data_IF_006504495532
#
_entry.id   IF_006504495532
#
_cell.length_a   1.000
_cell.length_b   1.000
_cell.length_c   1.000
_cell.angle_alpha   90.00
_cell.angle_beta   90.00
_cell.angle_gamma   90.00
#
_symmetry.space_group_name_H-M   'P 1'
#
loop_
_entity.id
_entity.type
_entity.pdbx_description
1 polymer ?
#
# COMPACT_ATOMS: atom_id res chain seq x y z
N UNK A 1 -6.54 7.66 0.36
CA UNK A 1 -5.71 7.50 1.66
C UNK A 1 -4.83 6.16 1.56
N UNK A 2 -4.27 5.67 0.69
CA UNK A 2 -3.54 4.50 0.05
C UNK A 2 -2.01 4.57 0.46
N UNK A 3 -1.35 3.89 -0.44
CA UNK A 3 -0.14 4.15 -1.07
C UNK A 3 0.38 4.53 -2.02
N UNK A 4 0.97 5.96 -1.78
CA UNK A 4 1.90 6.71 -2.40
C UNK A 4 3.05 7.16 -1.80
N UNK A 5 3.68 8.14 -2.92
CA UNK A 5 5.11 8.59 -2.39
C UNK A 5 4.73 9.71 -1.44
N UNK A 6 6.02 10.06 -0.22
CA UNK A 6 6.14 11.12 0.36
C UNK A 6 6.31 12.15 -0.40
N UNK A 7 5.62 13.54 -0.10
CA UNK A 7 5.48 14.66 -0.81
C UNK A 7 7.40 15.39 -0.01
N UNK A 8 7.04 15.12 0.67
CA UNK A 8 8.23 15.47 1.82
C UNK A 8 9.44 14.59 2.06
N UNK A 9 10.80 14.50 2.01
CA UNK A 9 12.29 14.15 2.34
C UNK A 9 12.43 13.69 3.91
N UNK A 10 11.44 14.53 4.95
CA UNK A 10 11.48 14.60 6.06
C UNK A 10 10.45 13.45 6.64
N UNK A 11 9.53 13.10 5.88
CA UNK A 11 8.07 12.32 6.27
C UNK A 11 8.12 10.83 6.27
N UNK A 12 9.28 10.29 5.76
CA UNK A 12 9.86 9.07 5.49
C UNK A 12 9.26 7.82 6.59
N UNK A 13 9.68 8.29 7.74
CA UNK A 13 9.32 7.74 8.92
C UNK A 13 7.70 7.70 9.14
N UNK A 14 6.96 8.58 9.15
CA UNK A 14 5.32 8.56 9.18
C UNK A 14 4.81 8.01 7.98
N UNK A 15 5.56 7.85 7.14
CA UNK A 15 4.99 7.27 5.74
C UNK A 15 5.24 5.56 5.83
N UNK A 16 6.44 5.00 6.47
CA UNK A 16 6.85 4.12 6.78
C UNK A 16 5.30 3.15 7.84
N UNK A 17 5.33 4.50 8.97
CA UNK A 17 4.06 3.88 9.87
C UNK A 17 2.59 3.90 9.25
N UNK A 18 2.61 4.62 8.45
CA UNK A 18 1.11 4.89 7.83
C UNK A 18 1.10 3.40 6.70
N UNK A 19 2.06 3.15 5.87
CA UNK A 19 2.17 1.70 5.45
C UNK A 19 1.67 0.48 5.91
N UNK A 20 2.89 0.58 7.16
CA UNK A 20 2.16 -0.64 8.29
C UNK A 20 0.73 -0.54 8.63
N UNK A 21 0.35 0.54 9.19
CA UNK A 21 -1.11 0.44 9.78
C UNK A 21 -2.04 0.22 8.24
N UNK A 22 -1.78 -0.02 7.77
CA UNK A 22 -2.63 0.08 5.98
C UNK A 22 -2.72 -1.43 6.14
N UNK A 23 -1.32 -1.94 5.67
CA UNK A 23 -1.31 -3.33 6.56
C UNK A 23 -2.04 -3.96 7.25
N UNK A 24 -1.99 -3.45 7.83
CA UNK A 24 -2.84 -4.22 9.33
C UNK A 24 -4.14 -3.89 9.22
N UNK A 25 -4.73 -2.99 8.02
CA UNK A 25 -6.28 -3.07 8.13
C UNK A 25 -6.43 -1.68 8.59
N UNK A 26 -5.73 -0.69 8.79
CA UNK A 26 -6.05 0.40 9.48
C UNK A 26 -5.55 1.85 8.24
N UNK A 27 -6.77 2.15 7.99
CA UNK A 27 -7.11 2.74 6.99
C UNK A 27 -6.56 4.52 7.55
N UNK A 28 -5.43 5.00 7.32
CA UNK A 28 -5.34 6.46 7.64
C UNK A 28 -4.83 7.45 6.99
N UNK A 29 -4.76 8.79 7.48
CA UNK A 29 -4.53 9.98 6.66
C UNK A 29 -2.78 10.23 7.37
N UNK A 30 -2.19 10.43 6.25
CA UNK A 30 -0.60 11.16 6.49
C UNK A 30 -0.57 12.02 7.37
N UNK A 31 -1.06 13.28 6.73
CA UNK A 31 -1.26 14.58 7.54
C UNK A 31 -1.56 14.23 9.34
N UNK A 32 -2.31 12.99 9.15
CA UNK A 32 -2.89 12.99 11.32
C UNK A 32 -1.73 12.03 11.94
N UNK A 33 -0.80 11.09 10.76
CA UNK A 33 0.14 10.18 11.49
C UNK A 33 1.71 11.21 10.98
N UNK A 34 1.66 11.82 10.79
CA UNK A 34 2.99 12.54 10.99
C UNK A 34 2.69 14.42 11.73
N UNK A 35 1.22 14.58 11.86
CA UNK A 35 1.12 15.47 12.83
C UNK A 35 1.36 15.16 14.46
N UNK A 36 1.04 13.40 14.74
CA UNK A 36 1.18 12.40 15.73
C UNK A 36 2.71 12.33 16.29
N UNK A 37 3.29 11.95 14.79
CA UNK A 37 4.89 11.47 15.06
C UNK A 37 5.56 13.10 15.19
N UNK A 38 5.18 14.45 15.08
CA UNK A 38 5.69 15.47 15.41
C UNK A 38 7.33 15.59 14.52
N UNK A 39 6.30 15.22 13.09
CA UNK A 39 7.38 14.73 12.08
C UNK A 39 7.84 16.46 11.32
N UNK A 40 9.21 16.68 11.38
CA UNK A 40 9.82 17.93 11.45
C UNK A 40 11.08 17.99 10.04
N UNK A 41 10.46 19.27 9.51
CA UNK A 41 11.68 19.40 8.34
C UNK A 41 13.03 19.51 8.83
N UNK A 42 13.24 20.24 9.97
CA UNK A 42 15.08 19.78 10.41
C UNK A 42 14.94 18.87 11.05
N UNK A 43 14.39 18.26 11.71
CA UNK A 43 14.56 16.61 12.56
C UNK A 43 14.29 15.27 11.91
N UNK A 44 13.27 15.33 11.34
CA UNK A 44 12.78 14.51 10.74
C UNK A 44 11.87 13.97 11.78
N UNK A 45 11.77 12.16 11.84
CA UNK A 45 11.31 11.39 12.57
C UNK A 45 12.43 10.27 13.33
N UNK A 46 12.36 10.15 14.52
CA UNK A 46 13.07 8.96 15.63
C UNK A 46 12.12 8.26 15.84
N UNK A 47 12.68 6.89 16.14
CA UNK A 47 12.02 5.56 16.71
C UNK A 47 10.93 6.00 18.34
N UNK A 48 11.38 7.01 18.85
CA UNK A 48 10.45 7.45 19.79
C UNK A 48 9.39 7.92 19.56
N UNK A 49 9.72 9.18 18.56
CA UNK A 49 8.50 9.31 18.40
C UNK A 49 7.54 8.36 17.02
N UNK A 50 7.72 7.77 16.24
CA UNK A 50 7.28 6.82 15.83
C UNK A 50 6.54 5.21 16.99
N UNK A 51 7.29 5.08 17.76
CA UNK A 51 6.80 4.38 18.98
C UNK A 51 5.55 5.41 19.29
N UNK A 52 5.90 6.52 19.96
CA UNK A 52 4.73 7.07 20.50
C UNK A 52 3.15 7.35 19.13
N UNK A 53 3.72 7.28 18.26
CA UNK A 53 2.72 7.19 17.22
C UNK A 53 2.44 6.03 16.95
N UNK A 54 2.45 4.82 16.75
CA UNK A 54 1.84 3.83 16.73
C UNK A 54 0.91 3.38 17.79
N UNK A 55 1.36 3.85 19.19
CA UNK A 55 0.31 3.93 20.44
C UNK A 55 -0.36 4.54 20.21
N UNK A 56 -1.03 5.52 19.33
CA UNK A 56 -2.16 6.62 18.80
C UNK A 56 -3.20 5.64 18.33
N UNK A 57 -2.55 4.42 17.31
CA UNK A 57 -3.30 3.79 16.21
C UNK A 57 -3.41 2.39 17.05
N UNK A 58 -3.66 1.97 18.48
CA UNK A 58 -3.27 0.80 19.36
C UNK A 58 -2.61 0.04 18.66
N UNK A 59 -1.17 0.43 17.99
CA UNK A 59 -0.31 -0.52 17.93
C UNK A 59 0.84 -0.50 19.02
N UNK A 60 1.48 -1.66 19.07
CA UNK A 60 3.36 -1.17 20.03
C UNK A 60 4.00 -1.52 18.78
N UNK A 61 5.39 -0.61 18.58
CA UNK A 61 6.29 -0.25 17.65
C UNK A 61 7.74 -1.09 18.83
N UNK A 62 7.77 -2.44 18.47
CA UNK A 62 8.33 -3.60 19.21
C UNK A 62 10.03 -3.51 18.57
N UNK A 63 11.14 -2.55 18.98
CA UNK A 63 12.26 -2.18 18.73
C UNK A 63 13.05 -3.40 18.93
N UNK A 64 14.05 -3.73 18.16
CA UNK A 64 14.76 -4.55 18.43
C UNK A 64 16.27 -4.35 17.41
N UNK A 65 17.34 -4.44 17.89
CA UNK A 65 19.00 -3.97 17.06
C UNK A 65 19.24 -5.35 18.03
N UNK A 66 20.15 -5.65 16.25
CA UNK A 66 21.10 -6.60 16.24
C UNK A 66 21.82 -6.46 15.61
N UNK A 67 23.54 -7.53 16.15
CA UNK A 67 24.59 -7.00 15.56
C UNK A 67 24.79 -8.35 14.26
N UNK A 68 24.00 -9.45 14.42
CA UNK A 68 24.30 -9.97 13.50
C UNK A 68 23.50 -10.30 12.28
N UNK A 69 23.18 -10.24 11.14
CA UNK A 69 22.52 -9.86 10.07
C UNK A 69 21.81 -11.27 9.18
N UNK A 70 21.96 -12.68 10.10
CA UNK A 70 21.53 -13.83 9.81
C UNK A 70 20.63 -13.89 11.11
N UNK A 71 20.52 -13.17 12.36
CA UNK A 71 19.47 -13.43 13.94
C UNK A 71 19.10 -12.34 13.47
N UNK A 72 19.22 -10.93 13.02
CA UNK A 72 18.31 -9.74 12.41
C UNK A 72 16.98 -10.11 10.93
N UNK A 73 17.64 -11.08 10.13
CA UNK A 73 17.02 -11.67 8.94
C UNK A 73 15.67 -12.77 9.32
N UNK A 74 16.16 -13.51 10.78
CA UNK A 74 15.39 -14.91 11.14
C UNK A 74 14.35 -13.95 11.85
N UNK A 75 14.28 -13.21 12.78
CA UNK A 75 13.40 -11.69 13.41
C UNK A 75 12.50 -11.22 12.43
N UNK A 76 13.39 -10.57 11.77
CA UNK A 76 12.31 -10.00 10.46
C UNK A 76 11.36 -10.94 10.22
N UNK A 77 11.83 -12.68 9.03
CA UNK A 77 10.78 -13.65 8.50
C UNK A 77 9.64 -13.98 9.95
N UNK A 78 10.17 -14.17 10.96
CA UNK A 78 8.80 -14.39 12.19
C UNK A 78 8.26 -13.68 12.43
N UNK A 79 8.35 -11.92 12.29
CA UNK A 79 7.46 -11.10 12.44
C UNK A 79 6.33 -11.10 11.33
N UNK A 80 7.23 -11.15 10.05
CA UNK A 80 5.73 -11.61 9.08
C UNK A 80 5.52 -12.41 8.59
N UNK A 81 5.59 -13.58 8.65
CA UNK A 81 5.10 -14.99 9.39
C UNK A 81 3.98 -14.76 10.44
N UNK A 82 4.41 -13.64 11.33
CA UNK A 82 3.13 -13.85 11.76
C UNK A 82 2.01 -12.57 11.77
N UNK A 83 2.59 -11.96 10.40
CA UNK A 83 1.84 -10.76 9.57
C UNK A 83 1.83 -9.51 10.18
N UNK A 84 3.03 -9.43 10.98
CA UNK A 84 3.38 -7.52 11.27
C UNK A 84 4.25 -7.62 10.75
N UNK A 85 4.18 -6.36 9.81
CA UNK A 85 4.35 -5.26 9.16
C UNK A 85 5.91 -5.12 10.27
N UNK A 86 7.31 -4.73 9.38
CA UNK A 86 8.30 -4.28 10.04
C UNK A 86 8.63 -3.01 10.09
N UNK A 87 8.68 -2.04 10.29
CA UNK A 87 9.78 -0.94 9.79
C UNK A 87 10.98 -0.77 10.13
N UNK A 88 11.81 -0.98 9.25
CA UNK A 88 13.03 -0.70 9.04
C UNK A 88 14.12 0.76 8.68
N UNK A 89 15.03 1.13 9.44
CA UNK A 89 16.09 2.31 9.69
C UNK A 89 17.00 1.48 8.39
N UNK A 90 17.21 2.48 7.07
CA UNK A 90 17.81 2.10 6.38
C UNK A 90 18.84 3.29 5.95
N UNK A 91 19.80 2.71 5.12
CA UNK A 91 21.05 3.92 3.86
C UNK A 91 21.67 4.62 5.56
N UNK A 92 21.89 4.07 6.41
CA UNK A 92 22.70 4.68 7.63
C UNK A 92 21.83 5.12 8.44
N UNK A 93 20.34 4.74 8.48
CA UNK A 93 19.80 5.54 9.69
C UNK A 93 19.26 6.74 9.12
N UNK A 94 19.41 7.00 7.47
CA UNK A 94 18.72 8.11 6.72
C UNK A 94 17.47 8.11 6.11
N UNK A 95 16.62 7.06 6.17
CA UNK A 95 15.44 6.87 5.64
C UNK A 95 14.74 5.48 6.47
N UNK A 96 13.36 5.84 6.26
CA UNK A 96 12.74 4.76 6.84
C UNK A 96 11.58 3.70 5.52
N UNK A 97 11.51 2.33 6.21
CA UNK A 97 11.27 1.71 4.93
C UNK A 97 9.81 0.54 5.60
N UNK A 98 8.56 0.11 5.05
CA UNK A 98 8.16 -1.11 5.50
C UNK A 98 7.89 -2.03 4.74
N UNK A 99 8.36 -3.48 5.62
CA UNK A 99 8.76 -4.54 5.08
C UNK A 99 6.75 -5.36 5.30
N UNK A 100 6.70 -5.66 4.34
CA UNK A 100 5.22 -6.33 4.46
C UNK A 100 5.09 -7.83 4.36
N UNK A 101 5.84 -8.30 3.85
CA UNK A 101 5.90 -9.82 3.12
C UNK A 101 7.36 -10.33 2.78
N UNK A 102 7.41 -11.50 2.83
CA UNK A 102 8.66 -12.43 2.42
C UNK A 102 8.13 -13.50 1.35
N UNK A 103 8.14 -13.82 0.52
CA UNK A 103 8.36 -14.95 -0.60
C UNK A 103 9.00 -15.29 -1.62
N UNK A 104 9.59 -16.48 -1.48
CA UNK A 104 10.50 -17.21 -2.42
C UNK A 104 11.42 -16.83 -2.55
N UNK A 105 12.69 -16.66 -1.26
CA UNK A 105 13.80 -15.94 -0.86
C UNK A 105 13.73 -14.28 -1.24
N UNK A 106 12.71 -13.56 -1.79
CA UNK A 106 12.60 -12.23 -2.10
C UNK A 106 12.00 -11.52 -0.88
N UNK A 107 11.92 -10.13 -0.82
CA UNK A 107 11.27 -9.37 -0.07
C UNK A 107 10.45 -8.12 -0.35
N UNK A 108 9.06 -8.06 0.04
CA UNK A 108 8.34 -6.92 -0.31
C UNK A 108 7.79 -6.05 0.63
N UNK A 109 8.73 -4.49 0.38
CA UNK A 109 8.63 -3.72 0.86
C UNK A 109 8.05 -2.72 0.17
N UNK A 110 7.56 -1.15 1.22
CA UNK A 110 7.08 0.26 0.35
C UNK A 110 7.98 0.67 1.04
N UNK A 111 8.28 1.97 0.12
CA UNK A 111 9.22 2.84 -0.13
C UNK A 111 8.88 3.83 -0.53
N UNK A 112 8.54 4.93 0.33
CA UNK A 112 7.68 6.18 0.05
C UNK A 112 8.34 7.21 -0.61
N UNK A 113 10.34 6.84 -1.26
CA UNK A 113 10.76 7.38 -2.11
C UNK A 113 10.54 7.06 -3.00
N UNK A 114 10.21 6.01 -3.44
CA UNK A 114 10.13 5.43 -4.66
C UNK A 114 8.80 5.53 -5.37
N UNK A 115 8.59 5.81 -6.90
CA UNK A 115 7.49 5.68 -7.68
C UNK A 115 7.34 4.45 -9.51
N UNK A 116 6.88 3.23 -8.87
CA UNK A 116 5.71 2.97 -7.80
C UNK A 116 6.83 2.37 -6.53
N UNK A 117 5.73 3.15 -4.89
CA UNK A 117 6.63 2.63 -3.48
C UNK A 117 6.10 1.67 -3.15
N UNK A 118 5.65 0.58 -3.61
CA UNK A 118 5.76 -1.46 -3.72
C UNK A 118 7.10 -1.69 -3.96
N UNK A 119 8.34 -2.05 -3.62
CA UNK A 119 9.12 -2.52 -4.31
C UNK A 119 9.44 -3.92 -3.91
N UNK A 120 10.36 -4.60 -4.55
CA UNK A 120 10.95 -5.86 -4.01
C UNK A 120 12.54 -6.56 -4.00
N UNK A 121 12.79 -6.61 -3.15
CA UNK A 121 14.79 -7.16 -2.66
C UNK A 121 15.01 -8.26 -2.89
N UNK A 122 15.93 -8.57 -2.92
CA UNK A 122 16.62 -10.01 -2.68
C UNK A 122 17.02 -9.77 -1.44
N UNK A 123 17.69 -10.69 -0.04
CA UNK A 123 18.08 -10.41 1.09
C UNK A 123 19.66 -9.66 0.82
N UNK A 124 20.34 -9.89 -0.20
CA UNK A 124 21.71 -9.23 -0.74
C UNK A 124 21.31 -7.38 -0.83
N UNK A 125 19.99 -7.33 -1.55
CA UNK A 125 20.06 -5.87 -1.44
C UNK A 125 18.98 -5.38 -0.61
N UNK A 126 18.30 -5.92 0.43
CA UNK A 126 17.64 -5.39 1.32
C UNK A 126 18.99 -5.41 2.36
N UNK A 127 19.29 -6.02 2.86
CA UNK A 127 20.73 -6.32 3.16
C UNK A 127 21.56 -5.27 3.84
N UNK A 128 22.21 -4.36 2.36
CA UNK A 128 23.09 -3.46 2.02
C UNK A 128 22.44 -2.25 2.22
N UNK A 129 20.92 -2.12 2.55
CA UNK A 129 20.18 -0.88 2.27
C UNK A 129 20.23 -0.73 4.09
N UNK A 130 19.82 -1.76 4.99
CA UNK A 130 19.74 -1.84 6.39
C UNK A 130 21.03 -1.87 7.24
N UNK A 131 21.72 -2.34 6.47
CA UNK A 131 23.40 -2.05 7.71
C UNK A 131 23.15 -0.55 7.78
N UNK A 132 23.58 -0.53 9.34
CA UNK A 132 23.87 1.13 9.89
C UNK A 132 25.45 0.44 10.27
N UNK A 133 26.21 1.56 10.37
CA UNK A 133 27.84 1.35 10.59
C UNK A 133 27.92 2.43 11.92
N UNK A 134 27.76 1.84 13.01
CA UNK A 134 28.11 3.32 14.55
C UNK A 134 29.67 2.93 14.71
N UNK A 135 30.37 4.27 14.60
CA UNK A 135 32.00 3.81 15.04
C UNK A 135 31.64 4.25 16.81
N UNK A 136 31.99 3.97 17.51
CA UNK A 136 32.87 3.86 18.80
C UNK A 136 33.00 4.92 19.15
N UNK A 137 32.35 5.56 20.18
CA UNK A 137 32.50 7.03 20.52
C UNK A 137 34.06 7.34 21.62
N UNK A 138 34.35 5.90 22.00
CA UNK A 138 35.51 6.14 22.75
C UNK A 138 36.97 5.61 21.69
N UNK A 139 36.59 4.77 20.90
CA UNK A 139 37.63 4.05 19.98
C UNK A 139 36.84 4.05 18.85
N UNK A 140 37.32 5.40 17.91
CA UNK A 140 36.68 6.10 16.69
C UNK A 140 37.42 5.01 15.61
N UNK A 141 38.44 4.06 16.10
CA UNK A 141 39.12 2.77 14.73
C UNK A 141 38.07 1.08 14.99
N UNK A 142 36.47 1.40 15.90
CA UNK A 142 35.86 0.29 15.92
C UNK A 142 34.79 0.82 15.36
N UNK A 143 34.67 -0.01 14.55
CA UNK A 143 32.97 -0.01 14.06
C UNK A 143 31.90 -1.38 14.18
N UNK A 144 30.80 -0.75 14.93
CA UNK A 144 30.16 -1.53 14.94
C UNK A 144 28.86 -1.70 13.84
N UNK A 145 28.43 -3.23 13.23
CA UNK A 145 27.56 -3.46 12.21
C UNK A 145 26.21 -3.80 12.79
N UNK A 146 25.37 -3.00 12.79
CA UNK A 146 23.82 -2.97 13.61
C UNK A 146 22.81 -3.10 12.11
N UNK A 147 21.68 -3.55 12.55
CA UNK A 147 20.34 -4.00 12.41
C UNK A 147 19.30 -3.83 13.25
N UNK A 148 18.77 -2.56 12.68
CA UNK A 148 17.49 -2.39 13.71
C UNK A 148 16.32 -2.34 12.89
N UNK A 149 15.33 -2.89 13.56
CA UNK A 149 13.89 -3.54 13.20
C UNK A 149 12.96 -3.33 14.31
N UNK A 150 11.62 -2.44 13.89
CA UNK A 150 10.45 -1.93 14.77
C UNK A 150 9.41 -2.76 14.07
N UNK A 151 9.16 -3.85 14.63
CA UNK A 151 7.93 -4.71 14.65
C UNK A 151 6.92 -4.13 15.18
N UNK A 152 5.36 -4.07 13.89
CA UNK A 152 4.67 -3.07 14.28
C UNK A 152 3.41 -4.22 14.81
N UNK A 153 3.22 -4.08 15.83
CA UNK A 153 2.26 -5.08 16.71
C UNK A 153 1.13 -4.13 16.90
N UNK A 154 -0.28 -4.93 16.21
CA UNK A 154 -1.16 -4.69 16.81
C UNK A 154 -2.06 -4.83 18.21
N UNK A 155 -2.29 -4.36 18.90
CA UNK A 155 -3.19 -4.56 19.94
C UNK A 155 -4.53 -4.61 19.88
N UNK A 156 -5.29 -4.89 18.62
CA UNK A 156 -6.73 -4.90 18.09
C UNK A 156 -6.35 -6.39 17.76
N UNK A 157 -7.89 -6.66 17.62
CA UNK A 157 -8.11 -8.07 16.29
C UNK A 157 -8.08 -7.19 15.24
N UNK A 158 -7.04 -7.45 14.27
CA UNK A 158 -7.17 -7.27 12.85
C UNK A 158 -7.98 -8.16 12.56
N UNK A 159 -9.14 -7.66 11.68
CA UNK A 159 -10.52 -7.68 10.69
C UNK A 159 -10.05 -8.41 9.58
N UNK A 160 -9.02 -7.48 8.57
CA UNK A 160 -9.01 -7.13 7.16
C UNK A 160 -7.41 -6.91 7.20
N UNK A 161 -6.49 -7.32 6.47
CA UNK A 161 -5.21 -7.18 5.92
C UNK A 161 -4.76 -6.67 4.62
N UNK A 162 -4.70 -5.92 4.27
CA UNK A 162 -3.80 -5.78 2.71
C UNK A 162 -2.70 -6.51 2.35
N UNK A 163 -2.61 -7.44 1.50
CA UNK A 163 -1.55 -8.28 0.95
C UNK A 163 -0.87 -7.92 -0.28
N UNK A 164 0.36 -7.94 -0.19
CA UNK A 164 1.14 -8.18 -1.64
C UNK A 164 1.87 -9.50 -1.71
N UNK A 165 1.34 -10.23 -2.80
CA UNK A 165 2.21 -11.03 -3.14
C UNK A 165 3.07 -10.69 -3.83
N UNK A 166 4.56 -11.63 -4.33
CA UNK A 166 5.45 -11.59 -5.17
C UNK A 166 4.85 -11.31 -6.61
N UNK A 167 3.89 -12.09 -7.00
CA UNK A 167 3.36 -11.52 -8.05
C UNK A 167 2.76 -10.27 -8.61
N UNK A 168 1.93 -9.76 -7.51
CA UNK A 168 1.61 -8.58 -7.73
C UNK A 168 2.40 -7.28 -7.55
N UNK A 169 2.94 -7.60 -6.77
CA UNK A 169 4.43 -6.66 -6.56
C UNK A 169 5.14 -6.20 -7.78
N UNK A 170 5.10 -7.70 -8.26
CA UNK A 170 6.44 -7.88 -9.64
C UNK A 170 5.53 -6.95 -10.75
N UNK A 171 4.32 -7.39 -10.92
CA UNK A 171 3.24 -6.86 -11.90
C UNK A 171 3.10 -5.25 -11.92
N UNK A 172 2.75 -4.48 -10.26
CA UNK A 172 2.80 -3.52 -10.13
C UNK A 172 3.99 -2.31 -10.49
N UNK A 173 5.53 -3.18 -10.59
CA UNK A 173 6.53 -2.37 -11.29
C UNK A 173 6.57 -2.65 -12.23
N UNK A 174 6.20 -3.04 -13.19
CA UNK A 174 6.23 -2.79 -14.84
C UNK A 174 6.18 -2.00 -14.87
N UNK A 175 7.05 -1.43 -16.68
CA UNK A 175 7.11 0.03 -16.92
C UNK A 175 5.38 0.36 -17.66
N UNK A 176 4.81 -0.32 -17.86
CA UNK A 176 3.33 -0.46 -18.61
C UNK A 176 2.52 -0.14 -17.62
N UNK A 177 2.69 -0.50 -16.18
CA UNK A 177 1.94 -0.32 -15.32
C UNK A 177 2.22 1.19 -14.55
N UNK A 178 2.88 1.78 -14.34
CA UNK A 178 3.40 3.06 -14.38
C UNK A 178 2.57 4.02 -13.89
N UNK A 179 1.75 4.41 -14.73
CA UNK A 179 0.45 5.21 -14.58
C UNK A 179 -0.61 4.77 -13.34
N UNK A 180 -0.76 2.98 -13.78
CA UNK A 180 -1.61 2.49 -12.62
C UNK A 180 -1.23 2.85 -11.30
N UNK A 181 0.22 2.52 -11.07
CA UNK A 181 0.90 2.59 -9.85
C UNK A 181 1.03 4.06 -9.18
N UNK A 182 1.21 5.07 -9.68
CA UNK A 182 0.91 6.39 -9.41
C UNK A 182 -0.48 6.49 -9.16
N UNK A 183 -0.93 6.20 -9.94
CA UNK A 183 -2.55 6.86 -8.97
C UNK A 183 -3.17 5.75 -8.45
N UNK A 184 -2.37 4.83 -7.33
CA UNK A 184 -3.33 3.90 -6.60
C UNK A 184 -4.43 4.32 -5.98
N UNK A 185 -3.81 5.54 -5.37
CA UNK A 185 -4.49 6.23 -3.99
C UNK A 185 -5.90 6.33 -4.49
N UNK A 186 -5.98 6.91 -5.81
CA UNK A 186 -7.65 7.24 -6.60
C UNK A 186 -8.35 6.06 -6.59
N UNK A 187 -7.82 5.05 -7.29
CA UNK A 187 -8.57 3.84 -7.48
C UNK A 187 -8.67 3.02 -5.95
N UNK A 188 -8.05 3.12 -4.79
CA UNK A 188 -8.42 2.89 -3.57
C UNK A 188 -9.49 3.85 -2.55
N UNK A 189 -9.74 4.95 -3.12
CA UNK A 189 -10.20 5.95 -2.40
C UNK A 189 -11.75 5.69 -3.24
N UNK A 190 -11.67 5.73 -4.42
CA UNK A 190 -13.23 5.85 -5.36
C UNK A 190 -13.46 4.01 -4.92
N UNK A 191 -12.80 3.15 -4.75
CA UNK A 191 -13.00 1.38 -4.23
C UNK A 191 -13.77 1.80 -2.82
N UNK A 192 -13.49 2.60 -1.84
CA UNK A 192 -13.80 2.81 -0.28
C UNK A 192 -15.31 3.17 -0.67
N UNK A 193 -15.51 3.98 -1.21
CA UNK A 193 -16.96 4.59 -1.58
C UNK A 193 -18.15 3.40 -2.19
N UNK A 194 -17.58 2.10 -2.22
CA UNK A 194 -18.27 1.04 -3.35
C UNK A 194 -18.53 -0.13 -2.68
N UNK A 195 -16.85 -0.25 -2.40
CA UNK A 195 -16.74 -1.31 -1.24
C UNK A 195 -15.92 -1.63 -0.26
N UNK A 196 -16.19 -2.54 0.73
CA UNK A 196 -15.70 -2.53 2.27
C UNK A 196 -14.54 -3.76 2.45
N UNK A 197 -13.62 -3.35 3.44
CA UNK A 197 -12.70 -4.66 3.16
C UNK A 197 -13.60 -5.92 4.12
N UNK A 198 -13.61 -6.78 3.90
CA UNK A 198 -14.02 -8.21 4.16
C UNK A 198 -13.38 -7.83 5.43
N UNK A 199 -14.60 -8.34 6.97
CA UNK A 199 -13.99 -8.84 8.28
C UNK A 199 -15.05 -10.14 8.48
N UNK A 200 -14.65 -10.75 9.59
CA UNK A 200 -15.28 -11.97 10.12
C UNK A 200 -16.53 -11.75 9.86
N UNK A 201 -17.22 -10.51 10.49
CA UNK A 201 -18.82 -10.48 10.73
C UNK A 201 -19.56 -10.16 9.01
N UNK A 202 -18.58 -9.95 7.78
CA UNK A 202 -19.04 -9.68 6.29
C UNK A 202 -20.28 -10.78 6.25
N UNK A 203 -21.35 -10.73 6.34
CA UNK A 203 -22.16 -11.70 5.63
C UNK A 203 -23.10 -10.96 4.53
N UNK A 204 -23.36 -12.09 3.39
CA UNK A 204 -23.85 -11.61 2.16
C UNK A 204 -22.97 -10.85 1.40
N UNK A 205 -21.61 -11.25 1.33
CA UNK A 205 -21.08 -10.42 0.78
C UNK A 205 -20.20 -10.82 -0.83
N UNK A 206 -19.47 -10.65 -1.44
CA UNK A 206 -18.88 -11.30 -2.70
C UNK A 206 -17.67 -9.92 -2.90
N UNK A 207 -16.43 -10.67 -3.48
CA UNK A 207 -15.82 -9.73 -3.65
C UNK A 207 -15.55 -9.32 -5.16
N UNK A 208 -15.07 -7.61 -5.19
CA UNK A 208 -15.40 -6.98 -6.26
C UNK A 208 -14.73 -7.55 -7.67
N UNK A 209 -13.88 -8.72 -7.54
CA UNK A 209 -13.80 -9.57 -8.70
C UNK A 209 -14.75 -10.41 -9.29
N UNK A 210 -15.57 -11.25 -8.29
CA UNK A 210 -17.09 -11.90 -8.64
C UNK A 210 -18.23 -10.89 -9.21
N UNK A 211 -17.81 -9.62 -8.69
CA UNK A 211 -18.78 -8.08 -9.57
C UNK A 211 -18.56 -8.44 -10.65
N UNK A 212 -16.91 -8.38 -11.07
CA UNK A 212 -16.82 -7.76 -12.55
C UNK A 212 -16.97 -9.37 -13.48
N UNK A 213 -16.66 -10.22 -13.19
CA UNK A 213 -17.31 -11.35 -13.11
C UNK A 213 -18.21 -11.50 -14.04
N UNK A 214 -19.43 -11.28 -13.28
CA UNK A 214 -21.20 -11.67 -13.63
C UNK A 214 -21.14 -10.09 -13.90
N UNK A 215 -20.79 -8.82 -14.19
CA UNK A 215 -21.47 -7.50 -14.48
C UNK A 215 -20.52 -6.75 -15.59
N UNK A 216 -19.48 -7.12 -15.81
CA UNK A 216 -18.44 -6.46 -16.24
C UNK A 216 -18.20 -6.65 -17.56
N UNK A 217 -18.46 -7.61 -18.17
CA UNK A 217 -19.36 -7.14 -19.76
C UNK A 217 -20.16 -6.15 -19.93
N UNK A 218 -21.30 -6.40 -19.26
CA UNK A 218 -22.50 -5.38 -19.38
C UNK A 218 -22.06 -4.07 -19.63
N UNK A 219 -21.50 -4.02 -18.09
CA UNK A 219 -20.83 -2.60 -17.41
C UNK A 219 -20.08 -1.93 -19.01
N UNK A 220 -19.06 -2.70 -19.26
CA UNK A 220 -18.49 -2.44 -20.60
C UNK A 220 -18.89 -1.60 -21.59
N UNK A 221 -20.05 -2.73 -22.32
CA UNK A 221 -20.65 -2.95 -23.31
C UNK A 221 -21.29 -1.62 -23.54
N UNK A 222 -22.26 -1.05 -22.15
CA UNK A 222 -23.20 0.25 -22.06
C UNK A 222 -22.15 1.58 -22.01
N UNK A 223 -20.74 1.35 -21.28
CA UNK A 223 -19.61 2.67 -21.62
C UNK A 223 -19.62 3.04 -23.28
N UNK A 224 -19.49 1.75 -23.78
CA UNK A 224 -18.65 1.78 -25.16
C UNK A 224 -19.67 2.24 -26.20
N UNK A 225 -21.38 1.58 -25.86
CA UNK A 225 -22.39 2.57 -26.85
C UNK A 225 -22.61 3.57 -26.71
N UNK A 226 -22.65 4.16 -25.39
CA UNK A 226 -23.16 5.43 -24.79
C UNK A 226 -21.96 6.26 -25.53
N UNK A 227 -20.80 5.70 -25.21
CA UNK A 227 -19.94 7.15 -25.62
C UNK A 227 -19.47 7.12 -26.85
N UNK A 228 -19.07 5.79 -27.14
CA UNK A 228 -19.09 5.06 -29.30
C UNK A 228 -17.82 5.34 -29.17
N UNK A 229 -16.56 6.15 -28.80
CA UNK A 229 -15.04 6.46 -29.70
C UNK A 229 -14.48 5.50 -28.37
N UNK A 230 -14.67 4.91 -27.39
CA UNK A 230 -13.59 3.85 -26.17
C UNK A 230 -13.89 2.67 -26.99
N UNK A 231 -12.56 2.28 -26.79
CA UNK A 231 -12.42 1.03 -27.57
C UNK A 231 -12.75 0.02 -26.06
N UNK A 232 -12.98 -1.26 -26.03
CA UNK A 232 -13.38 -1.95 -24.88
C UNK A 232 -12.04 -2.94 -24.45
N UNK A 233 -10.94 -2.63 -25.02
CA UNK A 233 -9.61 -2.76 -24.14
C UNK A 233 -9.46 -1.70 -23.18
N UNK A 234 -9.50 -0.70 -23.24
CA UNK A 234 -9.24 0.62 -22.65
C UNK A 234 -9.89 0.29 -21.05
N UNK A 235 -11.57 0.24 -21.42
CA UNK A 235 -12.10 -0.02 -20.02
C UNK A 235 -11.58 -1.53 -19.51
N UNK A 236 -11.42 -2.32 -20.14
CA UNK A 236 -10.78 -3.96 -19.60
C UNK A 236 -9.48 -3.52 -18.87
N UNK A 237 -8.64 -2.41 -19.28
CA UNK A 237 -7.48 -2.16 -18.59
C UNK A 237 -8.09 -1.40 -16.84
N UNK A 238 -8.71 -0.30 -17.23
CA UNK A 238 -9.22 0.26 -15.81
C UNK A 238 -9.87 -0.93 -14.62
N UNK A 239 -10.86 -1.86 -15.37
CA UNK A 239 -11.59 -2.84 -14.53
C UNK A 239 -10.82 -3.87 -13.88
N UNK A 240 -9.49 -4.17 -14.74
CA UNK A 240 -8.50 -4.89 -13.96
C UNK A 240 -7.37 -4.10 -13.30
N UNK A 241 -7.12 -2.56 -13.35
CA UNK A 241 -6.23 -2.17 -12.53
C UNK A 241 -7.41 -2.34 -10.97
N UNK A 242 -8.91 -1.55 -10.83
CA UNK A 242 -9.59 -1.68 -9.92
C UNK A 242 -9.86 -3.00 -9.46
N UNK A 243 -9.66 -3.92 -10.11
CA UNK A 243 -9.62 -5.72 -9.22
C UNK A 243 -8.48 -5.63 -8.69
N UNK A 244 -7.69 -5.33 -9.21
CA UNK A 244 -5.75 -5.34 -8.30
C UNK A 244 -6.09 -4.87 -7.37
N UNK A 245 -6.86 -3.36 -7.16
CA UNK A 245 -6.27 -2.63 -5.55
C UNK A 245 -8.07 -3.93 -5.12
N UNK A 246 -9.04 -3.28 -5.48
CA UNK A 246 -9.85 -4.62 -4.46
C UNK A 246 -9.48 -5.68 -3.75
N UNK A 247 -8.76 -6.70 -4.58
CA UNK A 247 -8.59 -7.79 -4.68
C UNK A 247 -6.82 -7.49 -3.01
N UNK A 248 -5.98 -6.58 -3.26
CA UNK A 248 -5.03 -6.31 -2.33
C UNK A 248 -5.48 -5.21 -1.15
N UNK A 249 -7.00 -4.69 -0.73
CA UNK A 249 -7.29 -4.31 0.19
C UNK A 249 -8.51 -5.56 1.09
N UNK A 250 -8.73 -6.55 0.50
CA UNK A 250 -9.67 -7.97 0.33
C UNK A 250 -10.97 -7.17 0.13
N UNK A 251 -11.55 -5.99 -0.65
CA UNK A 251 -12.54 -5.11 -1.04
C UNK A 251 -13.63 -6.16 -1.36
N UNK A 252 -14.84 -6.23 -0.69
CA UNK A 252 -15.74 -7.00 -0.98
C UNK A 252 -17.23 -5.76 -0.96
N UNK A 253 -17.92 -6.41 -1.94
CA UNK A 253 -19.65 -5.64 -2.02
C UNK A 253 -20.71 -6.25 -1.30
N UNK A 254 -21.75 -5.71 -0.65
CA UNK A 254 -23.10 -6.69 -0.06
C UNK A 254 -23.94 -6.67 -0.89
N UNK A 255 -24.36 -7.84 -0.77
CA UNK A 255 -25.67 -8.12 -2.08
C UNK A 255 -26.85 -7.34 -2.73
N UNK A 256 -27.01 -6.47 -1.13
CA UNK A 256 -28.10 -5.55 -1.37
C UNK A 256 -26.99 -4.09 -1.68
N UNK A 257 -26.12 -4.18 -1.88
CA UNK A 257 -25.57 -3.11 -2.47
C UNK A 257 -24.81 -3.12 -4.15
N UNK A 258 -25.47 -4.32 -4.71
CA UNK A 258 -24.99 -5.18 -5.56
C UNK A 258 -24.98 -4.06 -7.04
N UNK A 259 -26.21 -3.65 -7.15
CA UNK A 259 -26.63 -2.56 -8.07
C UNK A 259 -26.30 -1.16 -8.07
N UNK A 260 -25.70 -1.12 -6.70
CA UNK A 260 -25.31 0.60 -6.32
C UNK A 260 -23.63 0.71 -7.04
N UNK A 261 -22.99 -0.75 -7.18
CA UNK A 261 -21.87 -0.85 -7.18
C UNK A 261 -21.53 -1.01 -8.94
N UNK A 262 -22.89 -1.37 -9.27
CA UNK A 262 -22.85 -1.16 -10.77
C UNK A 262 -23.08 -0.25 -11.17
N UNK A 263 -23.84 1.05 -10.81
CA UNK A 263 -24.13 1.98 -11.37
C UNK A 263 -22.75 2.80 -10.62
N UNK A 264 -22.20 3.19 -9.88
CA UNK A 264 -20.68 3.79 -9.31
C UNK A 264 -19.80 3.66 -10.56
N UNK A 265 -19.73 2.23 -10.40
CA UNK A 265 -18.36 1.72 -11.17
C UNK A 265 -18.65 1.89 -13.23
N UNK A 266 -19.94 2.15 -13.16
CA UNK A 266 -20.39 2.17 -14.81
C UNK A 266 -20.28 3.83 -14.62
N UNK A 267 -20.30 4.76 -13.59
CA UNK A 267 -20.51 6.11 -13.74
C UNK A 267 -18.61 6.43 -13.99
N UNK A 268 -17.51 6.07 -13.05
CA UNK A 268 -16.82 5.83 -12.71
C UNK A 268 -15.75 5.60 -14.34
N UNK A 269 -16.51 4.18 -15.02
CA UNK A 269 -15.93 4.68 -16.44
C UNK A 269 -16.65 5.66 -17.49
N UNK A 270 -17.70 5.50 -17.33
CA UNK A 270 -18.32 7.38 -17.97
C UNK A 270 -17.60 8.24 -18.01
N UNK A 271 -17.20 8.95 -16.71
CA UNK A 271 -16.41 10.08 -16.20
C UNK A 271 -15.10 9.85 -16.83
N UNK A 272 -14.41 8.84 -16.55
CA UNK A 272 -13.15 8.51 -17.15
C UNK A 272 -12.86 8.98 -18.89
N UNK A 273 -14.22 8.14 -19.83
CA UNK A 273 -14.34 8.13 -20.80
C UNK A 273 -14.81 9.64 -21.55
N UNK A 274 -15.63 10.38 -20.90
CA UNK A 274 -15.51 11.39 -21.00
C UNK A 274 -14.61 12.54 -20.37
N UNK A 275 -13.63 12.24 -19.69
CA UNK A 275 -12.43 13.06 -19.44
C UNK A 275 -11.61 13.39 -20.44
N UNK A 276 -11.51 11.62 -21.13
CA UNK A 276 -10.13 11.59 -22.25
C UNK A 276 -10.53 12.10 -23.92
N UNK A 277 -11.79 11.80 -24.09
CA UNK A 277 -12.46 11.88 -25.38
C UNK A 277 -13.51 12.97 -25.26
N UNK A 278 -13.93 13.47 -24.36
CA UNK A 278 -14.55 14.77 -24.04
C UNK A 278 -16.10 14.08 -24.61
N UNK A 279 -17.07 14.81 -23.99
CA UNK A 279 -18.40 14.65 -24.22
C UNK A 279 -19.12 15.33 -25.22
N UNK A 280 -19.05 14.75 -26.38
CA UNK A 280 -19.80 15.37 -27.47
C UNK A 280 -21.41 15.16 -27.26
N UNK A 281 -21.79 15.93 -27.88
CA UNK A 281 -23.65 16.27 -27.49
C UNK A 281 -24.34 14.16 -27.44
N UNK A 282 -24.96 13.96 -26.70
CA UNK A 282 -24.94 12.35 -26.38
C UNK A 282 -26.25 12.05 -27.61
N UNK A 283 -26.95 13.54 -28.15
CA UNK A 283 -27.79 14.09 -29.15
C UNK A 283 -27.16 14.63 -30.17
N UNK A 284 -25.98 14.80 -30.39
CA UNK A 284 -25.41 16.10 -31.84
C UNK A 284 -25.50 17.08 -31.45
N UNK A 285 -24.51 17.60 -31.52
CA UNK A 285 -24.10 19.21 -32.17
C UNK A 285 -24.38 18.81 -33.17
N UNK A 286 -25.41 19.60 -33.82
CA UNK A 286 -25.89 19.49 -35.61
C UNK A 286 -25.12 20.92 -36.01
#
# INVERSE_FOLDING_TARGET
>A
MGLYPQPNKWQCGPFALKHGLIMLGRIVNEKEVSRIAGAHWWSGTDEIKLSNAAKAYDCELKMLRRKNALRARRELLLALKRGHPCILCVDNWNHWITVVGAERGKFIYIDSREEPVVCVAEWKSLKRRWIYREVDEDDPTQIETLFDLHTLVPKFRVKSKAHFSLKSARYLRRPENRTFATHWDEYFDDLSYVCHPRTPLSEKVFPMGELLRRHGTMIRSQVVFWHGSVKPKELDKILRDLQFVAATYDFVVRRDDEKRAIAAISTMLTLWASSKRGVGAVYGNR
#
